data_IF_836100632957
#
_entry.id   IF_836100632957
#
_cell.length_a   1.000
_cell.length_b   1.000
_cell.length_c   1.000
_cell.angle_alpha   90.00
_cell.angle_beta   90.00
_cell.angle_gamma   90.00
#
_symmetry.space_group_name_H-M   'P 1'
#
loop_
_entity.id
_entity.type
_entity.pdbx_description
1 polymer ?
#
# COMPACT_ATOMS: atom_id res chain seq x y z
N UNK A 1 -4.98 18.13 -16.82
CA UNK A 1 -4.65 17.91 -16.16
C UNK A 1 -3.47 16.39 -15.41
N UNK A 2 -2.60 16.83 -14.92
CA UNK A 2 -1.22 15.97 -14.47
C UNK A 2 -2.16 14.88 -13.36
N UNK A 3 -1.91 13.62 -13.49
CA UNK A 3 -2.53 12.73 -12.42
C UNK A 3 -1.42 13.21 -11.52
N UNK A 4 -1.87 13.03 -10.05
CA UNK A 4 -0.67 12.37 -8.73
C UNK A 4 0.27 11.66 -9.00
N UNK A 5 1.23 11.79 -8.08
CA UNK A 5 2.58 11.18 -8.27
C UNK A 5 2.38 10.13 -8.00
N UNK A 6 1.50 9.53 -7.32
CA UNK A 6 1.82 7.56 -7.29
C UNK A 6 1.07 7.02 -8.35
N UNK A 7 -0.07 8.14 -9.08
CA UNK A 7 -0.61 7.35 -9.89
C UNK A 7 0.02 7.65 -11.16
N UNK A 8 0.69 8.29 -11.46
CA UNK A 8 1.80 8.36 -12.50
C UNK A 8 3.31 7.49 -12.41
N UNK A 9 3.26 6.73 -11.13
CA UNK A 9 3.97 5.95 -11.13
C UNK A 9 3.94 4.39 -11.01
N UNK A 10 2.55 4.40 -11.53
CA UNK A 10 1.62 3.33 -10.73
C UNK A 10 2.45 2.56 -9.33
N UNK A 11 2.14 3.58 -8.64
CA UNK A 11 3.12 3.11 -7.01
C UNK A 11 2.08 3.84 -5.83
N UNK A 12 0.91 3.47 -6.05
CA UNK A 12 0.03 4.15 -5.75
C UNK A 12 -0.37 4.55 -4.01
N UNK A 13 0.40 3.57 -3.18
CA UNK A 13 1.16 3.93 -1.76
C UNK A 13 2.41 4.91 -1.33
N UNK A 14 2.38 5.33 -2.46
CA UNK A 14 4.48 6.59 -2.94
C UNK A 14 5.59 5.63 -1.66
N UNK A 15 5.87 4.08 -2.13
CA UNK A 15 7.05 3.47 -2.01
C UNK A 15 8.24 4.45 -2.32
N UNK A 16 8.84 4.76 -1.08
CA UNK A 16 10.15 4.40 -1.59
C UNK A 16 10.99 4.32 -2.36
N UNK A 17 12.03 4.68 -2.88
CA UNK A 17 13.15 3.89 -3.50
C UNK A 17 13.73 2.98 -2.29
N UNK A 18 14.58 2.03 -2.54
CA UNK A 18 15.51 1.29 -1.54
C UNK A 18 15.54 -0.32 -1.55
N UNK A 19 14.61 -0.69 -2.34
CA UNK A 19 14.29 -2.22 -2.22
C UNK A 19 14.32 -2.63 -3.99
N UNK A 20 14.07 -3.81 -3.97
CA UNK A 20 14.42 -4.16 -5.39
C UNK A 20 13.16 -5.30 -5.35
N UNK A 21 11.99 -4.85 -6.18
CA UNK A 21 10.48 -4.87 -6.25
C UNK A 21 10.51 -5.83 -7.65
N UNK A 22 9.77 -6.49 -7.48
CA UNK A 22 9.09 -7.03 -9.12
C UNK A 22 8.29 -6.15 -9.18
N UNK A 23 8.38 -5.98 -11.28
CA UNK A 23 7.82 -5.11 -11.46
C UNK A 23 8.21 -3.45 -11.58
N UNK A 24 9.60 -3.37 -11.04
CA UNK A 24 9.57 -2.10 -11.26
C UNK A 24 10.25 -1.57 -12.72
N UNK A 25 9.79 -0.51 -12.98
CA UNK A 25 10.64 0.09 -14.37
C UNK A 25 11.87 0.81 -14.00
N UNK A 26 12.46 0.25 -15.08
CA UNK A 26 13.85 0.89 -14.98
C UNK A 26 14.60 1.10 -16.27
N UNK A 27 15.06 2.74 -16.18
CA UNK A 27 15.29 3.21 -15.22
C UNK A 27 14.32 4.01 -14.27
N UNK A 28 14.42 4.01 -13.11
CA UNK A 28 13.39 4.97 -12.20
C UNK A 28 13.88 6.24 -12.92
N UNK A 29 12.74 7.53 -13.31
CA UNK A 29 13.08 8.19 -13.42
C UNK A 29 12.45 9.43 -12.56
N UNK A 30 11.97 8.96 -11.42
CA UNK A 30 11.61 9.88 -10.03
C UNK A 30 12.60 10.16 -9.20
N UNK A 31 13.45 9.44 -8.76
CA UNK A 31 14.60 9.35 -7.95
C UNK A 31 14.59 9.45 -6.60
N UNK A 32 13.34 9.19 -5.81
CA UNK A 32 12.20 9.48 -4.45
C UNK A 32 11.47 8.21 -4.41
N UNK A 33 10.90 8.05 -5.32
CA UNK A 33 9.82 6.81 -5.05
C UNK A 33 10.10 5.72 -6.30
N UNK A 34 9.37 5.02 -5.75
CA UNK A 34 9.62 3.67 -6.70
C UNK A 34 8.32 4.13 -7.77
N UNK A 35 8.90 3.24 -9.40
CA UNK A 35 7.80 3.64 -10.32
C UNK A 35 7.50 2.27 -10.77
N UNK A 36 6.52 1.54 -10.86
CA UNK A 36 6.30 -0.09 -11.53
C UNK A 36 5.87 0.30 -12.93
N UNK A 37 5.65 -0.88 -13.12
CA UNK A 37 5.31 -0.97 -14.64
C UNK A 37 3.89 -1.11 -15.05
N UNK A 38 3.08 -1.24 -14.20
CA UNK A 38 1.91 -1.55 -14.23
C UNK A 38 1.43 -1.20 -12.74
N UNK A 39 0.01 -0.89 -12.29
CA UNK A 39 -0.62 -0.71 -11.00
C UNK A 39 -0.64 -2.19 -10.02
N UNK A 40 -0.86 -2.98 -10.82
CA UNK A 40 -1.16 -4.11 -10.07
C UNK A 40 0.31 -4.10 -9.39
N UNK A 41 1.66 -4.46 -10.01
CA UNK A 41 2.72 -4.40 -9.31
C UNK A 41 3.42 -3.32 -8.43
N UNK A 42 2.82 -2.04 -8.26
CA UNK A 42 2.72 -1.12 -7.65
C UNK A 42 2.07 -1.72 -5.95
N UNK A 43 0.91 -2.49 -6.26
CA UNK A 43 -0.32 -3.05 -5.52
C UNK A 43 0.58 -4.00 -4.35
N UNK A 44 1.06 -5.25 -4.91
CA UNK A 44 2.00 -6.07 -4.88
C UNK A 44 2.95 -5.57 -3.82
N UNK A 45 3.97 -4.98 -4.29
CA UNK A 45 4.70 -3.97 -3.21
C UNK A 45 3.86 -3.64 -2.14
N UNK A 46 2.90 -2.86 -2.34
CA UNK A 46 2.49 -2.08 -0.78
C UNK A 46 1.86 -3.52 -0.22
N UNK A 47 1.07 -4.46 -0.37
CA UNK A 47 1.04 -5.32 0.26
C UNK A 47 2.12 -6.35 0.36
N UNK A 48 3.12 -6.30 0.42
CA UNK A 48 3.95 -6.91 0.72
C UNK A 48 4.78 -6.72 2.16
N UNK A 49 4.63 -4.90 2.06
CA UNK A 49 5.43 -4.29 2.75
C UNK A 49 4.03 -4.32 3.92
N UNK A 50 2.20 -4.13 3.67
CA UNK A 50 1.64 -4.18 4.94
C UNK A 50 1.55 -5.60 5.40
N UNK A 51 2.49 -6.85 4.56
CA UNK A 51 1.78 -7.96 5.27
C UNK A 51 3.63 -8.76 6.30
N UNK A 52 4.60 -7.50 6.09
CA UNK A 52 5.50 -7.37 6.76
C UNK A 52 5.12 -6.21 8.16
N UNK A 53 4.28 -5.50 8.10
CA UNK A 53 3.63 -5.02 8.91
C UNK A 53 3.16 -5.23 9.72
N UNK A 54 2.44 -5.99 9.65
CA UNK A 54 1.56 -7.25 10.17
C UNK A 54 2.24 -8.32 10.95
N UNK A 55 2.94 -8.93 9.89
CA UNK A 55 3.72 -10.29 10.32
C UNK A 55 4.83 -10.44 11.39
N UNK A 56 5.49 -9.30 10.84
CA UNK A 56 6.91 -9.51 11.45
C UNK A 56 7.36 -7.85 12.36
N UNK A 57 6.02 -6.85 12.37
CA UNK A 57 6.35 -6.00 13.20
C UNK A 57 5.27 -5.70 14.11
N UNK A 58 4.15 -6.57 14.01
CA UNK A 58 3.77 -6.99 14.90
C UNK A 58 1.97 -5.60 14.71
N UNK A 59 2.53 -5.34 13.70
CA UNK A 59 1.14 -3.92 13.80
C UNK A 59 -0.27 -4.48 13.59
N UNK A 60 -0.65 -4.90 14.47
CA UNK A 60 -1.96 -5.89 14.17
C UNK A 60 -3.63 -4.59 14.29
N UNK A 61 -3.64 -3.76 14.44
CA UNK A 61 -4.95 -2.64 13.75
C UNK A 61 -4.11 -2.17 12.92
N UNK A 62 -5.57 -1.37 11.98
CA UNK A 62 -5.16 -0.19 11.22
C UNK A 62 -4.48 1.07 11.78
N UNK A 63 -4.55 0.98 13.06
CA UNK A 63 -4.06 2.16 13.88
C UNK A 63 -2.57 2.47 13.58
N UNK A 64 -1.73 1.23 14.21
CA UNK A 64 -0.85 0.78 14.18
C UNK A 64 0.64 1.12 12.80
N UNK A 65 -0.41 -0.13 12.12
CA UNK A 65 -0.46 0.34 10.48
C UNK A 65 -0.15 1.79 10.21
N UNK A 66 -0.74 2.45 10.23
CA UNK A 66 -0.80 4.05 10.10
C UNK A 66 0.34 4.80 10.47
N UNK A 67 0.48 4.43 12.01
CA UNK A 67 1.36 5.00 12.66
C UNK A 67 2.94 4.70 11.87
N UNK A 68 2.72 3.39 11.46
CA UNK A 68 4.41 3.21 10.94
C UNK A 68 4.48 3.54 9.33
N UNK A 69 3.09 3.63 8.74
CA UNK A 69 3.35 3.54 7.42
C UNK A 69 3.71 5.38 7.82
N UNK A 70 2.76 5.99 8.03
CA UNK A 70 2.91 7.83 8.22
C UNK A 70 3.49 8.20 9.19
N UNK A 71 4.57 8.12 9.85
CA UNK A 71 4.71 8.19 11.05
C UNK A 71 4.64 9.85 11.91
N UNK A 72 4.18 10.26 12.72
CA UNK A 72 3.92 11.35 13.52
C UNK A 72 5.07 12.64 13.45
N UNK A 73 6.24 11.99 12.72
CA UNK A 73 7.26 13.15 12.97
C UNK A 73 7.25 13.77 11.23
N UNK A 74 7.04 12.86 10.30
CA UNK A 74 6.96 13.64 9.29
C UNK A 74 5.25 13.59 8.64
N UNK A 75 4.08 13.34 9.35
CA UNK A 75 2.47 13.33 8.79
C UNK A 75 2.02 14.11 9.83
N UNK A 76 0.55 14.05 9.55
CA UNK A 76 -0.42 14.17 10.25
C UNK A 76 -1.32 12.48 10.14
N UNK A 77 -0.43 11.76 10.99
CA UNK A 77 -0.54 10.89 10.88
C UNK A 77 -2.68 10.60 11.65
N UNK A 78 -3.53 11.15 12.61
CA UNK A 78 -4.33 11.34 13.14
C UNK A 78 -5.06 11.27 11.84
N UNK A 79 -4.89 12.86 10.60
CA UNK A 79 -5.59 13.54 9.76
C UNK A 79 -5.71 11.91 9.00
N UNK A 80 -4.69 11.25 8.47
CA UNK A 80 -4.24 10.47 7.50
C UNK A 80 -5.62 9.21 7.77
N UNK A 81 -5.51 8.46 9.34
CA UNK A 81 -5.97 7.42 10.08
C UNK A 81 -7.46 7.41 9.48
N UNK A 82 -7.65 9.35 10.40
CA UNK A 82 -9.50 10.01 10.23
C UNK A 82 -9.52 9.24 9.00
N UNK A 83 -8.85 9.93 7.98
CA UNK A 83 -9.55 9.89 6.14
C UNK A 83 -9.44 8.27 5.83
N UNK A 84 -8.71 7.41 6.48
CA UNK A 84 -9.04 6.11 5.58
C UNK A 84 -10.08 5.16 6.68
N UNK A 85 -10.10 5.65 7.63
CA UNK A 85 -11.35 4.70 8.49
C UNK A 85 -12.91 5.60 7.62
N UNK A 86 -12.55 7.11 7.56
CA UNK A 86 -13.95 7.22 6.80
C UNK A 86 -14.27 6.84 5.71
N UNK A 87 -13.31 6.47 4.60
CA UNK A 87 -13.40 6.13 3.34
C UNK A 87 -13.52 4.62 3.57
N UNK A 88 -13.28 3.73 3.99
CA UNK A 88 -12.74 2.46 4.20
C UNK A 88 -13.86 2.11 5.26
N UNK A 89 -14.62 2.79 6.45
CA UNK A 89 -15.97 1.82 7.23
C UNK A 89 -14.90 0.75 8.40
N UNK A 90 -13.78 0.96 8.10
CA UNK A 90 -13.22 -0.22 9.10
C UNK A 90 -12.40 0.38 10.23
N UNK A 91 -12.84 -0.89 11.60
CA UNK A 91 -12.24 -0.22 12.50
C UNK A 91 -11.21 -0.10 13.02
N UNK A 92 -10.58 0.88 13.32
CA UNK A 92 -8.89 1.04 13.71
C UNK A 92 -8.21 0.66 14.65
N UNK A 93 -9.48 -0.08 15.90
CA UNK A 93 -8.69 -0.70 16.78
C UNK A 93 -8.61 -1.66 16.68
N UNK A 94 -9.54 -3.01 15.25
CA UNK A 94 -9.76 -4.25 15.59
C UNK A 94 -8.60 -5.05 15.13
N UNK A 95 -7.96 -6.04 15.44
CA UNK A 95 -6.91 -6.80 15.39
C UNK A 95 -7.86 -7.50 13.94
N UNK A 96 -6.39 -7.09 13.15
CA UNK A 96 -6.46 -8.05 11.74
C UNK A 96 -5.83 -8.34 11.02
N UNK A 97 -5.78 -9.81 10.01
CA UNK A 97 -4.90 -10.84 9.71
C UNK A 97 -4.26 -10.19 8.50
N UNK A 98 -3.38 -10.36 7.88
CA UNK A 98 -3.29 -10.04 6.08
C UNK A 98 -3.91 -11.15 5.40
N UNK A 99 -4.56 -12.55 5.79
CA UNK A 99 -5.03 -13.45 5.02
C UNK A 99 -6.57 -12.45 4.85
N UNK A 100 -6.55 -11.54 5.44
CA UNK A 100 -8.38 -11.01 5.85
C UNK A 100 -8.72 -10.42 4.25
N UNK A 101 -8.81 -10.61 3.08
CA UNK A 101 -8.07 -9.97 1.90
C UNK A 101 -9.26 -9.06 1.70
N UNK A 102 -10.17 -8.58 1.97
CA UNK A 102 -11.39 -7.53 1.66
C UNK A 102 -11.09 -6.37 2.48
N UNK A 103 -10.63 -7.03 4.03
CA UNK A 103 -10.24 -6.00 4.81
C UNK A 103 -8.18 -5.37 4.35
N UNK A 104 -7.73 -6.15 3.90
CA UNK A 104 -6.89 -5.43 2.98
C UNK A 104 -6.85 -4.64 1.67
N UNK A 105 -8.04 -5.15 0.68
CA UNK A 105 -8.19 -4.46 -0.24
C UNK A 105 -8.96 -3.14 0.14
N UNK A 106 -9.57 -3.02 0.90
CA UNK A 106 -10.29 -2.16 1.53
C UNK A 106 -9.47 -0.94 2.36
N UNK A 107 -8.62 -1.58 3.06
CA UNK A 107 -7.65 -0.59 3.36
C UNK A 107 -6.52 0.36 2.46
N UNK A 108 -5.97 -0.54 1.76
CA UNK A 108 -5.14 -0.36 0.48
C UNK A 108 -6.15 0.92 -0.57
N UNK A 109 -7.56 0.74 -0.87
CA UNK A 109 -8.05 1.36 -1.47
C UNK A 109 -8.45 2.58 -1.13
N UNK A 110 -8.21 2.96 0.29
CA UNK A 110 -8.70 3.85 1.14
C UNK A 110 -7.50 4.79 1.50
N UNK A 111 -6.10 3.96 1.21
CA UNK A 111 -4.64 4.39 1.55
C UNK A 111 -4.72 5.51 0.11
N UNK A 112 -4.69 4.59 -0.77
CA UNK A 112 -4.73 4.96 -2.37
C UNK A 112 -5.13 6.31 -2.17
N UNK A 113 -6.32 6.58 -1.64
CA UNK A 113 -6.97 7.79 -1.81
C UNK A 113 -6.73 8.98 -0.85
N UNK A 114 -5.83 8.70 0.09
CA UNK A 114 -5.45 9.47 1.05
C UNK A 114 -4.02 10.01 0.54
N UNK A 115 -3.23 9.51 -0.06
CA UNK A 115 -2.11 9.69 -1.02
C UNK A 115 -2.27 10.38 -2.28
N UNK A 116 -3.04 9.72 -3.30
CA UNK A 116 -3.54 10.53 -4.18
C UNK A 116 -4.79 11.75 -4.59
N UNK A 117 -5.28 11.63 -3.47
CA UNK A 117 -6.60 12.36 -3.64
C UNK A 117 -7.53 11.67 -4.55
N UNK A 118 -7.47 10.53 -5.11
CA UNK A 118 -8.18 9.78 -5.71
C UNK A 118 -8.00 8.34 -5.67
N UNK A 119 -9.12 7.89 -6.15
CA UNK A 119 -8.86 6.34 -6.37
C UNK A 119 -8.87 5.59 -7.84
N UNK A 120 -8.51 3.98 -7.68
CA UNK A 120 -8.43 3.32 -8.58
C UNK A 120 -9.18 2.14 -8.50
N UNK A 121 -9.83 1.71 -9.43
CA UNK A 121 -10.91 0.68 -9.27
C UNK A 121 -10.60 -0.33 -8.46
N UNK A 122 -11.51 -0.84 -7.61
CA UNK A 122 -10.94 -2.02 -6.42
C UNK A 122 -10.80 -3.59 -7.22
N UNK A 123 -11.36 -3.59 -8.39
CA UNK A 123 -10.14 -5.02 -9.39
C UNK A 123 -9.36 -5.17 -9.35
N UNK A 124 -8.33 -3.35 -9.43
CA UNK A 124 -6.72 -3.86 -9.88
C UNK A 124 -5.96 -3.81 -8.08
N UNK A 125 -6.86 -3.54 -7.39
CA UNK A 125 -6.36 -3.17 -6.01
C UNK A 125 -6.16 -4.72 -5.24
N UNK A 126 -7.42 -5.57 -5.92
CA UNK A 126 -7.87 -6.91 -5.80
C UNK A 126 -6.39 -7.71 -6.12
N UNK A 127 -5.87 -7.39 -7.79
CA UNK A 127 -4.75 -8.72 -8.48
C UNK A 127 -3.99 -7.87 -7.83
N UNK A 128 -3.42 -7.04 -7.31
CA UNK A 128 -1.90 -6.72 -6.76
C UNK A 128 -2.11 -7.38 -5.14
N UNK A 129 -3.09 -7.95 -4.33
CA UNK A 129 -3.21 -8.54 -3.35
C UNK A 129 -3.18 -9.94 -3.74
N UNK A 130 -3.30 -10.77 -4.71
CA UNK A 130 -3.25 -11.90 -5.51
C UNK A 130 -2.08 -12.12 -6.01
N UNK A 131 -1.39 -11.31 -6.55
CA UNK A 131 0.10 -11.33 -7.08
C UNK A 131 0.73 -11.55 -5.37
N UNK A 132 0.64 -10.26 -4.59
CA UNK A 132 1.65 -10.47 -3.17
C UNK A 132 1.14 -11.61 -2.29
N UNK A 133 -0.22 -12.40 -2.69
CA UNK A 133 -0.34 -13.73 -1.66
C UNK A 133 0.64 -14.65 -2.49
N UNK A 134 0.29 -15.03 -3.90
CA UNK A 134 1.02 -15.79 -5.15
C UNK A 134 2.19 -15.84 -5.07
N UNK A 135 2.63 -14.76 -4.71
CA UNK A 135 4.20 -15.17 -4.81
C UNK A 135 5.24 -15.27 -3.54
N UNK A 136 4.31 -15.93 -2.28
CA UNK A 136 4.83 -16.27 -1.45
C UNK A 136 4.94 -18.34 -1.37
N UNK A 137 4.96 -18.65 -2.83
CA UNK A 137 4.60 -20.31 -3.29
C UNK A 137 6.00 -20.28 -3.93
N UNK A 138 6.95 -20.21 -3.50
CA UNK A 138 7.79 -20.39 -3.91
C UNK A 138 9.08 -19.48 -5.17
N UNK A 139 8.20 -18.28 -5.25
CA UNK A 139 8.98 -17.35 -5.71
C UNK A 139 9.67 -16.63 -4.97
N UNK A 140 10.55 -15.84 -5.32
CA UNK A 140 11.72 -15.14 -4.96
C UNK A 140 11.49 -14.08 -4.52
N UNK A 141 11.47 -13.40 -3.29
CA UNK A 141 11.54 -11.68 -3.03
C UNK A 141 12.49 -11.48 -2.78
N UNK A 142 12.59 -10.17 -3.25
CA UNK A 142 14.05 -9.28 -3.02
C UNK A 142 13.80 -8.07 -2.04
#
# INVERSE_FOLDING_TARGET
MKNPRGIRNNNPLNIRVGNNWQGERKPNTDGAFEQFTTMQYGYRAAFKLLKAYIEKHHCRTIRFIINRWAPPKENDTNAYLKRVVEISGLNPDAVIAFKQKQTMIDLAYAMTIVENGVGVEKEVVAKGYTLAEGSEKGVREE
#
